data_IF_086584494599
#
_entry.id   IF_086584494599
#
_cell.length_a   1.000
_cell.length_b   1.000
_cell.length_c   1.000
_cell.angle_alpha   90.00
_cell.angle_beta   90.00
_cell.angle_gamma   90.00
#
_symmetry.space_group_name_H-M   'P 1'
#
loop_
_entity.id
_entity.type
_entity.pdbx_description
1 polymer ?
#
# COMPACT_ATOMS: atom_id res chain seq x y z
N UNK A 1 -20.52 -3.32 -3.42
CA UNK A 1 -20.80 -3.70 -5.21
C UNK A 1 -22.19 -3.43 -5.26
N UNK A 2 -22.40 -1.73 -6.17
CA UNK A 2 -23.78 -1.98 -6.80
C UNK A 2 -23.85 -2.70 -7.82
N UNK A 3 -25.09 -3.82 -7.51
CA UNK A 3 -25.56 -4.94 -8.82
C UNK A 3 -25.65 -4.24 -10.46
N UNK A 4 -25.93 -3.03 -10.44
CA UNK A 4 -25.73 -2.36 -11.84
C UNK A 4 -24.85 -1.70 -12.58
N UNK A 5 -23.27 -2.62 -12.22
CA UNK A 5 -21.73 -2.24 -12.61
C UNK A 5 -21.97 -3.55 -13.51
N UNK A 6 -21.28 -3.03 -14.39
CA UNK A 6 -20.70 -4.16 -15.90
C UNK A 6 -19.70 -4.52 -15.60
N UNK A 7 -20.14 -5.98 -15.91
CA UNK A 7 -18.78 -6.95 -15.37
C UNK A 7 -17.86 -7.22 -16.67
N UNK A 8 -17.34 -7.47 -16.80
CA UNK A 8 -15.61 -7.65 -17.73
C UNK A 8 -14.96 -8.67 -17.00
N UNK A 9 -14.07 -9.50 -17.88
CA UNK A 9 -12.72 -9.62 -18.04
C UNK A 9 -12.07 -9.24 -19.59
N UNK A 10 -10.78 -10.15 -19.40
CA UNK A 10 -9.31 -9.60 -20.55
C UNK A 10 -8.97 -11.12 -20.82
N UNK A 11 -8.72 -11.15 -22.21
CA UNK A 11 -8.49 -12.44 -22.93
C UNK A 11 -6.87 -11.94 -22.51
N UNK A 12 -6.40 -13.81 -23.41
CA UNK A 12 -4.96 -13.26 -22.97
C UNK A 12 -3.75 -12.41 -23.68
N UNK A 13 -4.77 -11.48 -24.85
CA UNK A 13 -4.10 -10.61 -25.44
C UNK A 13 -4.34 -9.06 -24.80
N UNK A 14 -5.20 -9.13 -23.61
CA UNK A 14 -5.61 -8.12 -22.41
C UNK A 14 -6.80 -6.89 -23.33
N UNK A 15 -7.75 -8.08 -24.19
CA UNK A 15 -8.92 -7.55 -24.99
C UNK A 15 -10.07 -7.84 -24.16
N UNK A 16 -11.14 -6.63 -24.13
CA UNK A 16 -12.72 -7.33 -23.07
C UNK A 16 -13.11 -8.16 -23.35
N UNK A 17 -13.36 -9.40 -22.98
CA UNK A 17 -14.44 -10.07 -23.46
C UNK A 17 -15.52 -10.21 -22.02
N UNK A 18 -16.64 -10.65 -21.94
CA UNK A 18 -17.92 -11.00 -21.56
C UNK A 18 -17.46 -12.23 -20.47
N UNK A 19 -17.71 -12.35 -18.83
CA UNK A 19 -17.33 -13.57 -17.97
C UNK A 19 -18.43 -14.77 -18.89
N UNK A 20 -17.91 -15.53 -18.77
CA UNK A 20 -18.41 -17.00 -19.21
C UNK A 20 -19.50 -17.21 -17.62
N UNK A 21 -20.66 -18.12 -17.27
CA UNK A 21 -21.80 -18.51 -17.02
C UNK A 21 -20.50 -19.12 -15.37
N UNK A 22 -19.58 -19.61 -15.87
CA UNK A 22 -18.82 -20.54 -15.01
C UNK A 22 -17.90 -19.45 -14.09
N UNK A 23 -17.04 -18.79 -14.96
CA UNK A 23 -16.66 -17.54 -14.51
C UNK A 23 -17.25 -16.59 -13.29
N UNK A 24 -18.31 -16.25 -13.78
CA UNK A 24 -19.27 -15.51 -12.82
C UNK A 24 -19.64 -16.30 -11.41
N UNK A 25 -20.07 -17.32 -11.38
CA UNK A 25 -20.08 -19.03 -10.66
C UNK A 25 -19.06 -18.87 -9.28
N UNK A 26 -17.44 -18.58 -10.14
CA UNK A 26 -16.14 -19.00 -9.18
C UNK A 26 -16.04 -17.26 -8.94
N UNK A 27 -16.31 -16.57 -9.42
CA UNK A 27 -15.72 -14.88 -8.87
C UNK A 27 -17.04 -14.72 -7.61
N UNK A 28 -18.41 -14.95 -8.02
CA UNK A 28 -19.40 -15.19 -6.87
C UNK A 28 -19.18 -16.07 -5.59
N UNK A 29 -18.45 -17.31 -5.91
CA UNK A 29 -18.59 -17.86 -4.87
C UNK A 29 -17.11 -17.47 -3.95
N UNK A 30 -15.84 -16.93 -4.29
CA UNK A 30 -14.78 -16.59 -4.57
C UNK A 30 -15.37 -15.34 -3.14
N UNK A 31 -15.87 -14.43 -3.49
CA UNK A 31 -16.34 -13.37 -2.72
C UNK A 31 -17.64 -13.53 -1.96
N UNK A 32 -17.91 -14.71 -1.94
CA UNK A 32 -18.52 -15.11 -0.65
C UNK A 32 -18.00 -15.85 0.06
N UNK A 33 -17.11 -16.67 -0.31
CA UNK A 33 -16.09 -17.44 1.08
C UNK A 33 -15.13 -16.50 1.83
N UNK A 34 -14.55 -15.23 0.73
CA UNK A 34 -13.91 -14.27 1.71
C UNK A 34 -14.50 -13.21 2.48
N UNK A 35 -16.00 -13.34 2.29
CA UNK A 35 -17.14 -12.15 2.95
C UNK A 35 -17.50 -13.11 4.35
N UNK A 36 -17.58 -14.52 3.94
CA UNK A 36 -17.97 -15.78 5.53
C UNK A 36 -17.25 -15.83 6.24
N UNK A 37 -15.74 -15.38 6.16
CA UNK A 37 -14.92 -15.56 7.12
C UNK A 37 -14.63 -14.05 7.99
N UNK A 38 -15.72 -14.50 9.33
CA UNK A 38 -15.86 -13.48 10.52
C UNK A 38 -14.69 -13.49 11.06
N UNK A 39 -14.03 -14.37 10.69
CA UNK A 39 -12.51 -14.51 12.08
C UNK A 39 -11.79 -13.34 11.80
N UNK A 40 -11.40 -13.30 10.34
CA UNK A 40 -10.43 -12.46 9.63
C UNK A 40 -10.91 -10.95 9.19
N UNK A 41 -11.31 -10.09 9.92
CA UNK A 41 -11.91 -9.11 9.71
C UNK A 41 -11.00 -8.55 8.35
N UNK A 42 -12.45 -8.27 7.24
CA UNK A 42 -11.81 -7.73 5.88
C UNK A 42 -10.48 -8.37 5.22
N UNK A 43 -10.78 -9.03 4.40
CA UNK A 43 -9.75 -10.08 3.43
C UNK A 43 -10.08 -9.31 2.26
N UNK A 44 -11.08 -8.52 1.74
CA UNK A 44 -10.73 -7.43 1.06
C UNK A 44 -10.53 -6.32 1.15
N UNK A 45 -9.31 -5.71 0.26
CA UNK A 45 -8.91 -4.33 0.44
C UNK A 45 -9.44 -3.12 -1.00
N UNK A 46 -9.38 -2.15 -0.99
CA UNK A 46 -9.86 -1.38 -2.30
C UNK A 46 -8.64 -0.23 -1.91
N UNK A 47 -7.86 0.18 -3.02
CA UNK A 47 -6.94 1.23 -3.46
C UNK A 47 -7.68 2.06 -3.95
N UNK A 48 -7.66 3.30 -3.78
CA UNK A 48 -8.52 4.60 -4.97
C UNK A 48 -6.93 4.76 -5.64
N UNK A 49 -6.92 5.20 -7.29
CA UNK A 49 -6.17 5.39 -8.19
C UNK A 49 -6.35 6.24 -8.51
N UNK A 50 -5.75 7.26 -9.04
CA UNK A 50 -5.74 7.79 -10.45
C UNK A 50 -5.33 7.15 -11.82
N UNK A 51 -6.22 7.46 -13.16
CA UNK A 51 -5.63 6.98 -14.31
C UNK A 51 -3.99 7.44 -14.30
N UNK A 52 -3.92 8.26 -14.46
CA UNK A 52 -2.12 9.26 -14.85
C UNK A 52 -1.24 8.09 -13.93
N UNK A 53 -1.49 8.41 -12.63
CA UNK A 53 -0.49 7.02 -11.58
C UNK A 53 -0.43 5.61 -11.85
N UNK A 54 -1.51 5.20 -12.50
CA UNK A 54 -1.54 3.42 -13.22
C UNK A 54 -0.66 3.68 -14.82
N UNK A 55 -1.46 4.97 -15.69
CA UNK A 55 -0.19 4.79 -16.51
C UNK A 55 1.09 5.20 -16.35
N UNK A 56 1.43 5.94 -15.53
CA UNK A 56 2.69 6.25 -15.61
C UNK A 56 3.43 5.17 -14.79
N UNK A 57 3.33 3.96 -14.51
CA UNK A 57 3.85 2.94 -13.95
C UNK A 57 3.39 1.79 -14.62
N UNK A 58 2.51 1.28 -15.40
CA UNK A 58 2.18 0.41 -15.97
C UNK A 58 2.42 0.33 -17.37
N UNK A 59 2.09 1.45 -17.95
CA UNK A 59 1.70 1.65 -20.03
C UNK A 59 3.36 2.33 -20.00
N UNK A 60 4.01 1.93 -21.04
CA UNK A 60 4.98 2.78 -21.88
C UNK A 60 4.29 4.31 -22.42
N UNK A 61 5.40 4.71 -22.87
CA UNK A 61 5.03 6.22 -23.14
C UNK A 61 4.17 5.79 -23.90
N UNK A 62 4.63 5.05 -25.53
CA UNK A 62 4.63 4.80 -26.82
C UNK A 62 3.35 4.01 -26.60
N UNK A 63 2.42 3.50 -25.77
CA UNK A 63 1.40 2.62 -25.67
C UNK A 63 0.37 3.66 -25.38
N UNK A 64 -1.05 3.43 -25.76
CA UNK A 64 -2.31 3.88 -25.69
C UNK A 64 -2.38 3.22 -24.26
N UNK A 65 -3.26 4.56 -23.63
CA UNK A 65 -3.71 3.88 -22.35
C UNK A 65 -4.56 3.49 -21.81
N UNK A 66 -5.17 2.75 -22.52
CA UNK A 66 -6.71 2.15 -22.36
C UNK A 66 -7.03 1.18 -21.04
N UNK A 67 -8.24 1.64 -20.48
CA UNK A 67 -8.53 0.87 -19.43
C UNK A 67 -8.77 -0.79 -19.69
N UNK A 68 -8.23 -1.27 -20.40
CA UNK A 68 -8.27 -2.82 -20.38
C UNK A 68 -6.65 -2.86 -20.86
N UNK A 69 -6.14 -2.23 -21.13
CA UNK A 69 -4.67 -1.82 -21.28
C UNK A 69 -3.86 -1.79 -19.95
N UNK A 70 -4.50 -0.92 -19.40
CA UNK A 70 -3.99 -0.72 -17.91
C UNK A 70 -4.40 -1.76 -16.77
N UNK A 71 -5.57 -2.99 -17.06
CA UNK A 71 -5.89 -3.50 -16.48
C UNK A 71 -5.16 -5.63 -16.54
N UNK A 72 -4.85 -5.07 -17.62
CA UNK A 72 -4.06 -5.97 -18.40
C UNK A 72 -2.86 -6.03 -17.91
N UNK A 73 -2.25 -4.79 -17.87
CA UNK A 73 -0.90 -4.97 -17.20
C UNK A 73 -0.79 -4.83 -15.14
N UNK A 74 -2.16 -4.66 -14.86
CA UNK A 74 -2.51 -4.77 -13.25
C UNK A 74 -2.24 -6.13 -12.76
N UNK A 75 -2.97 -6.59 -14.04
CA UNK A 75 -2.99 -8.12 -13.73
C UNK A 75 -2.23 -9.01 -13.77
N UNK A 76 -1.10 -8.62 -14.33
CA UNK A 76 0.53 -9.17 -15.16
C UNK A 76 1.53 -9.00 -13.75
N UNK A 77 0.98 -7.56 -13.46
CA UNK A 77 2.86 -6.62 -12.88
C UNK A 77 2.27 -6.65 -11.39
N UNK A 78 1.36 -6.42 -11.13
CA UNK A 78 0.87 -5.74 -9.91
C UNK A 78 0.88 -4.46 -9.59
N UNK A 79 0.38 -4.26 -8.48
CA UNK A 79 0.60 -2.44 -8.05
C UNK A 79 1.80 -2.47 -7.36
N UNK A 80 2.95 -1.89 -7.63
CA UNK A 80 4.38 -1.20 -7.29
C UNK A 80 5.38 -2.62 -6.72
N UNK A 81 4.58 -3.94 -7.44
CA UNK A 81 5.07 -5.17 -7.75
C UNK A 81 6.13 -5.23 -8.59
N UNK A 82 6.56 -4.34 -9.70
CA UNK A 82 7.52 -4.61 -10.95
C UNK A 82 8.99 -4.36 -10.21
N UNK A 83 9.09 -3.44 -8.79
CA UNK A 83 9.90 -3.19 -8.00
C UNK A 83 11.07 -4.84 -7.57
N UNK A 84 10.43 -5.43 -7.61
CA UNK A 84 11.03 -6.81 -7.80
C UNK A 84 11.06 -7.83 -8.67
N UNK A 85 10.77 -7.12 -10.03
CA UNK A 85 10.99 -8.44 -10.81
C UNK A 85 12.25 -7.48 -11.55
N UNK A 86 12.95 -6.49 -11.49
CA UNK A 86 14.20 -6.12 -12.32
C UNK A 86 13.87 -5.70 -13.93
N UNK A 87 12.55 -5.28 -13.51
CA UNK A 87 12.46 -4.94 -15.33
C UNK A 87 11.48 -3.16 -15.33
N UNK A 88 11.77 -2.71 -16.02
CA UNK A 88 11.77 -0.75 -16.09
C UNK A 88 11.72 -0.06 -15.08
N UNK A 89 13.18 0.96 -15.42
CA UNK A 89 12.96 2.10 -14.74
C UNK A 89 13.77 2.05 -13.01
N UNK A 90 14.14 0.54 -13.23
CA UNK A 90 15.06 0.40 -11.52
C UNK A 90 16.14 0.93 -11.40
N UNK A 91 16.77 1.82 -12.00
CA UNK A 91 17.61 2.63 -11.92
C UNK A 91 17.27 3.65 -10.80
N UNK A 92 16.10 3.99 -11.35
CA UNK A 92 15.49 5.29 -10.62
C UNK A 92 15.07 5.10 -8.58
N UNK A 93 14.51 3.41 -8.92
CA UNK A 93 14.32 3.27 -7.19
C UNK A 93 15.49 2.85 -6.82
N UNK A 94 17.27 2.01 -7.17
CA UNK A 94 17.90 2.21 -6.65
C UNK A 94 18.66 3.48 -5.43
N UNK A 95 18.02 4.73 -6.01
CA UNK A 95 18.55 5.71 -5.24
C UNK A 95 17.95 6.21 -4.16
N UNK A 96 16.74 5.50 -3.46
CA UNK A 96 15.73 6.15 -2.90
C UNK A 96 15.57 4.45 -2.15
N UNK A 97 15.37 4.85 -0.33
CA UNK A 97 14.90 3.64 0.42
C UNK A 97 13.86 2.61 0.03
N UNK A 98 14.17 1.94 -1.21
CA UNK A 98 13.31 1.20 -1.96
C UNK A 98 14.00 -0.29 -2.19
N UNK A 99 15.01 -0.49 -1.58
CA UNK A 99 15.20 -2.19 -1.60
C UNK A 99 14.37 -2.82 -0.13
N UNK A 100 13.67 -3.58 -0.28
CA UNK A 100 13.21 -3.66 0.99
C UNK A 100 13.66 -4.71 2.08
N UNK A 101 14.99 -4.84 1.46
CA UNK A 101 15.99 -5.71 2.75
C UNK A 101 17.39 -4.44 3.05
N UNK A 102 16.62 -3.46 2.88
CA UNK A 102 18.20 -2.62 2.76
C UNK A 102 18.01 -1.73 4.00
N UNK A 103 18.97 -2.31 5.21
CA UNK A 103 18.77 -1.74 6.43
C UNK A 103 20.45 -1.13 6.67
N UNK A 104 20.83 -0.30 5.60
CA UNK A 104 22.31 0.41 5.79
C UNK A 104 21.60 1.44 6.96
N UNK A 105 22.95 1.81 7.53
CA UNK A 105 23.03 3.33 8.35
C UNK A 105 22.62 4.52 7.52
N UNK A 106 23.07 4.45 6.33
CA UNK A 106 22.30 5.40 5.04
C UNK A 106 20.76 6.00 5.46
N UNK A 107 20.13 4.48 5.01
CA UNK A 107 18.64 4.45 5.04
C UNK A 107 18.50 4.66 6.50
N UNK A 108 18.98 3.93 7.26
CA UNK A 108 18.39 4.05 8.96
C UNK A 108 18.15 5.52 9.50
N UNK A 109 19.33 6.21 8.96
CA UNK A 109 19.51 7.33 9.32
C UNK A 109 18.72 8.43 8.75
N UNK A 110 18.11 8.23 7.70
CA UNK A 110 17.22 8.71 6.72
C UNK A 110 15.69 8.61 6.85
N UNK A 111 15.48 7.31 7.41
CA UNK A 111 14.23 7.34 8.62
C UNK A 111 14.23 8.24 9.71
N UNK A 112 15.35 8.20 10.53
CA UNK A 112 15.37 9.09 12.03
C UNK A 112 14.88 10.41 11.18
N UNK A 113 15.67 11.04 10.44
CA UNK A 113 15.41 12.82 9.79
C UNK A 113 14.06 13.26 9.36
N UNK A 114 13.82 11.32 8.75
CA UNK A 114 12.21 12.08 8.40
C UNK A 114 11.17 12.16 9.97
N UNK A 115 11.43 11.27 10.58
CA UNK A 115 10.89 11.13 11.95
C UNK A 115 10.82 12.46 13.08
N UNK A 116 11.86 13.01 12.45
CA UNK A 116 12.18 14.12 13.10
C UNK A 116 12.06 15.28 12.59
N UNK A 117 11.66 15.50 11.48
CA UNK A 117 11.26 16.18 10.26
C UNK A 117 9.70 16.36 10.31
N UNK A 118 8.98 15.44 10.92
CA UNK A 118 7.33 15.52 11.21
C UNK A 118 7.19 17.11 12.02
N UNK A 119 8.16 17.58 13.16
CA UNK A 119 7.61 18.10 13.88
C UNK A 119 7.50 20.22 13.51
N UNK A 120 8.30 19.70 12.01
CA UNK A 120 7.78 20.85 11.27
C UNK A 120 6.98 21.19 10.24
N UNK A 121 5.62 20.15 10.69
CA UNK A 121 4.86 20.05 10.38
C UNK A 121 3.62 21.32 10.73
N UNK A 122 3.09 21.89 9.81
CA UNK A 122 2.06 22.49 10.51
C UNK A 122 0.72 22.14 9.94
N UNK A 123 0.53 20.41 10.05
CA UNK A 123 -0.81 20.02 10.52
C UNK A 123 -1.42 19.91 11.64
N UNK A 124 -2.96 20.48 11.98
CA UNK A 124 -2.85 19.98 13.12
C UNK A 124 -3.16 18.32 13.67
N UNK A 125 -3.58 17.38 13.14
CA UNK A 125 -3.98 16.08 13.15
C UNK A 125 -2.35 15.50 13.58
N UNK A 126 -1.18 16.32 12.81
CA UNK A 126 -0.05 15.54 12.68
C UNK A 126 0.56 16.72 14.34
N UNK A 127 0.22 17.74 14.97
CA UNK A 127 0.67 18.15 15.96
C UNK A 127 -0.19 17.60 16.89
N UNK A 128 -1.44 17.27 16.83
CA UNK A 128 -2.02 16.71 17.96
C UNK A 128 -1.64 15.10 18.23
N UNK A 129 -1.28 14.30 17.05
CA UNK A 129 -0.29 13.21 17.60
C UNK A 129 0.86 13.49 18.13
N UNK A 130 1.56 14.18 17.49
CA UNK A 130 3.23 14.36 18.30
C UNK A 130 2.82 14.86 19.98
N UNK A 131 1.95 16.38 20.09
CA UNK A 131 1.98 15.74 21.72
C UNK A 131 1.05 14.93 22.29
N UNK A 132 0.14 14.07 21.89
CA UNK A 132 -0.15 12.55 22.44
C UNK A 132 1.08 11.40 22.64
N UNK A 133 1.84 11.84 21.78
CA UNK A 133 3.16 10.82 21.79
C UNK A 133 4.51 10.95 21.87
N UNK A 134 4.70 12.50 22.81
CA UNK A 134 5.94 13.01 23.49
C UNK A 134 7.05 11.94 23.53
N UNK A 135 6.65 11.02 24.18
CA UNK A 135 8.24 9.88 24.86
C UNK A 135 8.77 9.10 22.87
N UNK A 136 8.08 9.30 22.45
CA UNK A 136 8.27 8.14 20.80
C UNK A 136 8.60 9.54 19.90
N UNK A 137 8.06 10.69 19.98
CA UNK A 137 8.96 12.45 19.26
C UNK A 137 10.68 12.71 19.80
N UNK A 138 10.36 12.51 21.34
CA UNK A 138 11.91 12.87 21.92
C UNK A 138 12.92 12.45 21.90
N UNK A 139 12.78 10.75 21.48
CA UNK A 139 13.85 10.26 20.47
C UNK A 139 14.31 10.57 19.53
N UNK A 140 13.78 10.98 18.61
CA UNK A 140 13.83 11.59 17.55
C UNK A 140 14.65 12.70 17.39
N UNK A 141 14.68 13.69 18.58
CA UNK A 141 14.84 14.65 18.43
C UNK A 141 16.21 15.06 18.58
N UNK A 142 16.92 14.35 19.58
CA UNK A 142 18.16 14.27 20.31
C UNK A 142 18.90 13.14 18.71
N UNK A 143 19.88 13.85 18.17
CA UNK A 143 20.55 13.49 17.37
C UNK A 143 21.54 12.50 17.77
N UNK A 144 21.86 12.58 18.95
CA UNK A 144 22.62 10.88 19.85
C UNK A 144 22.09 9.73 19.44
N UNK A 145 20.75 9.64 19.39
CA UNK A 145 19.67 8.77 19.67
C UNK A 145 20.15 8.06 17.76
N UNK A 146 20.71 8.56 16.95
CA UNK A 146 20.55 8.11 15.84
C UNK A 146 21.48 6.82 15.64
N UNK A 147 23.13 6.56 16.33
CA UNK A 147 24.02 4.82 16.44
C UNK A 147 23.10 3.97 17.07
N UNK A 148 21.97 4.57 18.03
CA UNK A 148 20.89 3.43 18.66
C UNK A 148 19.47 3.04 18.18
N UNK A 149 19.18 3.75 17.21
CA UNK A 149 18.33 3.06 16.01
C UNK A 149 18.69 2.81 15.14
N UNK A 150 19.91 3.34 14.44
CA UNK A 150 20.60 2.39 12.97
C UNK A 150 20.79 0.53 13.61
N UNK A 151 21.79 0.83 15.16
CA UNK A 151 22.00 -0.02 15.55
C UNK A 151 21.07 -1.50 15.63
N UNK A 152 19.76 -0.91 16.30
CA UNK A 152 18.61 -1.55 16.57
C UNK A 152 17.76 -2.14 15.02
N UNK A 153 17.91 -1.71 13.97
CA UNK A 153 17.25 -1.96 12.74
C UNK A 153 18.52 -2.84 12.35
N UNK A 154 19.74 -3.05 12.27
CA UNK A 154 20.31 -3.84 12.11
C UNK A 154 20.34 -5.29 12.64
N UNK A 155 20.49 -4.95 13.88
CA UNK A 155 19.95 -5.98 14.80
C UNK A 155 18.66 -7.04 14.60
N UNK A 156 17.66 -5.77 14.75
CA UNK A 156 16.66 -6.38 14.55
C UNK A 156 15.95 -7.04 13.21
N UNK A 157 16.60 -6.31 11.92
CA UNK A 157 16.43 -6.53 10.41
C UNK A 157 15.24 -5.75 9.02
N UNK A 158 15.05 -6.04 8.37
CA UNK A 158 13.83 -5.12 7.86
C UNK A 158 12.93 -5.39 8.53
N UNK A 159 12.24 -6.01 8.90
CA UNK A 159 10.86 -5.68 9.90
C UNK A 159 10.73 -4.81 10.86
N UNK A 160 12.27 -4.55 11.57
CA UNK A 160 11.75 -3.14 12.19
C UNK A 160 11.63 -1.86 11.52
N UNK A 161 12.79 -1.98 10.94
CA UNK A 161 12.73 -0.57 9.73
C UNK A 161 11.46 -0.52 9.44
N UNK A 162 10.73 -1.47 8.76
CA UNK A 162 9.12 -1.53 7.90
C UNK A 162 8.25 -0.90 8.97
N UNK A 163 8.46 -0.92 10.24
CA UNK A 163 7.61 -0.71 11.05
C UNK A 163 7.80 0.78 11.05
N UNK A 164 9.10 1.67 11.14
CA UNK A 164 9.05 3.04 10.63
C UNK A 164 8.87 3.43 9.74
N UNK A 165 9.04 2.85 8.57
CA UNK A 165 8.73 2.93 7.18
C UNK A 165 6.69 2.98 7.13
N UNK A 166 6.33 2.32 7.56
CA UNK A 166 4.53 2.15 7.82
C UNK A 166 4.25 3.14 8.43
N UNK A 167 4.70 3.77 9.91
CA UNK A 167 4.55 5.03 10.09
C UNK A 167 4.80 6.26 9.58
N UNK A 168 5.91 6.22 8.78
CA UNK A 168 5.82 7.39 7.88
C UNK A 168 5.24 7.55 6.50
N UNK A 169 5.00 6.30 6.38
CA UNK A 169 3.89 6.37 5.26
C UNK A 169 2.48 6.44 5.48
N UNK A 170 2.05 6.45 6.43
CA UNK A 170 0.59 6.83 7.37
C UNK A 170 0.60 8.02 7.39
N UNK A 171 1.97 8.98 7.85
CA UNK A 171 1.95 10.33 8.50
C UNK A 171 1.75 11.05 6.51
N UNK A 172 1.83 10.54 5.86
CA UNK A 172 1.45 10.97 4.36
C UNK A 172 2.01 12.11 3.57
N UNK A 173 2.64 12.93 4.30
CA UNK A 173 3.24 14.31 4.03
C UNK A 173 5.04 14.68 3.21
N UNK A 174 5.62 13.38 4.16
CA UNK A 174 7.22 13.79 3.85
C UNK A 174 7.79 13.27 2.81
N UNK A 175 7.03 13.15 1.92
CA UNK A 175 7.66 12.76 0.68
C UNK A 175 8.02 11.30 -0.25
N UNK A 176 7.99 10.90 1.25
CA UNK A 176 7.92 9.10 0.90
C UNK A 176 7.03 8.24 -0.08
N UNK A 177 5.54 9.39 0.15
CA UNK A 177 4.68 8.29 -0.97
C UNK A 177 4.69 7.48 -2.13
N UNK A 178 5.59 8.03 -3.49
CA UNK A 178 5.85 7.60 -4.31
C UNK A 178 6.92 6.67 -4.62
N UNK A 179 7.81 6.37 -3.86
CA UNK A 179 9.19 5.89 -3.24
C UNK A 179 8.75 4.95 -1.99
N UNK A 180 7.74 5.14 -1.54
CA UNK A 180 7.47 3.65 -0.78
C UNK A 180 7.45 2.55 -0.86
N UNK A 181 7.65 1.21 -0.27
CA UNK A 181 8.01 -0.40 -0.55
C UNK A 181 6.37 -0.41 -0.31
N UNK A 182 5.49 0.22 0.35
CA UNK A 182 4.49 0.28 0.85
C UNK A 182 3.26 0.71 0.15
N UNK A 183 2.17 -0.06 -0.13
CA UNK A 183 1.02 0.54 -0.78
C UNK A 183 -0.47 0.80 0.43
N UNK A 184 -1.11 1.77 0.52
CA UNK A 184 -1.85 2.11 1.02
C UNK A 184 -3.33 1.58 0.45
N UNK A 185 -3.93 0.97 1.35
CA UNK A 185 -5.25 0.40 1.05
C UNK A 185 -6.14 0.29 2.07
N UNK A 186 -7.57 0.48 1.78
CA UNK A 186 -8.54 0.61 2.99
C UNK A 186 -9.48 -0.77 2.99
N UNK A 187 -10.38 -1.06 3.91
CA UNK A 187 -10.93 -1.69 3.94
C UNK A 187 -12.37 -1.44 3.61
N UNK A 188 -12.73 0.11 3.33
CA UNK A 188 -13.65 0.46 2.95
C UNK A 188 -13.96 1.13 1.88
N UNK A 189 -14.67 0.84 0.53
CA UNK A 189 -15.18 1.01 -0.40
C UNK A 189 -14.92 2.66 -0.61
N UNK A 190 -15.61 3.35 0.43
CA UNK A 190 -15.94 4.84 0.22
C UNK A 190 -14.79 5.47 0.31
N UNK A 191 -13.80 5.00 1.63
CA UNK A 191 -12.67 5.81 1.94
C UNK A 191 -11.46 6.05 0.74
N UNK A 192 -11.61 4.33 0.07
CA UNK A 192 -10.40 4.02 -1.28
C UNK A 192 -11.04 5.05 -2.39
N UNK A 193 -12.26 5.36 -2.50
CA UNK A 193 -12.82 5.99 -3.50
C UNK A 193 -12.71 7.53 -3.02
N UNK A 194 -12.32 7.94 -1.96
CA UNK A 194 -12.05 9.71 -1.77
C UNK A 194 -10.61 9.60 -2.21
N UNK A 195 -9.68 8.51 -1.98
CA UNK A 195 -8.33 8.56 -2.46
C UNK A 195 -7.83 8.43 -3.75
N UNK A 196 -8.71 8.04 -4.85
CA UNK A 196 -8.80 7.90 -6.16
C UNK A 196 -8.79 9.43 -6.58
N UNK A 197 -9.33 10.43 -5.32
CA UNK A 197 -8.88 11.85 -6.36
C UNK A 197 -10.29 12.21 -6.93
N UNK A 198 -10.32 13.64 -6.88
CA UNK A 198 -11.31 14.06 -7.59
C UNK A 198 -11.87 13.76 -9.10
N UNK A 199 -13.82 14.21 -9.00
CA UNK A 199 -14.25 13.70 -9.86
C UNK A 199 -14.07 13.94 -11.70
N UNK A 200 -13.15 14.45 -11.70
CA UNK A 200 -12.39 15.50 -12.94
C UNK A 200 -11.55 14.30 -13.68
N UNK A 201 -10.69 13.83 -13.00
CA UNK A 201 -9.73 12.57 -13.67
C UNK A 201 -10.30 11.13 -13.70
N UNK A 202 -10.31 10.26 -14.95
CA UNK A 202 -10.10 8.82 -14.74
C UNK A 202 -9.83 8.40 -13.32
N UNK A 203 -10.26 7.59 -12.63
CA UNK A 203 -10.41 6.89 -11.26
C UNK A 203 -10.85 5.44 -11.86
N UNK A 204 -9.78 4.21 -10.70
CA UNK A 204 -9.75 3.32 -10.38
C UNK A 204 -10.24 2.79 -8.75
N UNK A 205 -10.83 2.16 -8.58
CA UNK A 205 -10.72 0.98 -7.52
C UNK A 205 -9.92 -0.41 -7.67
N UNK A 206 -8.38 -0.24 -7.22
CA UNK A 206 -8.19 -1.87 -7.25
C UNK A 206 -8.65 -2.54 -6.43
N UNK A 207 -9.42 -3.91 -6.29
CA UNK A 207 -9.61 -4.45 -5.19
C UNK A 207 -8.90 -5.99 -5.51
N UNK A 208 -7.93 -6.07 -4.28
CA UNK A 208 -7.58 -7.16 -3.49
C UNK A 208 -7.82 -8.30 -2.21
N UNK A 209 -7.24 -8.91 -2.37
CA UNK A 209 -7.67 -9.52 -0.96
C UNK A 209 -5.90 -9.57 -0.01
N UNK A 210 -6.88 -9.25 1.13
CA UNK A 210 -5.41 -9.49 1.89
C UNK A 210 -5.10 -10.64 1.97
N UNK A 211 -4.04 -11.19 2.45
CA UNK A 211 -3.33 -12.42 2.45
C UNK A 211 -2.55 -12.25 4.18
N UNK A 212 -2.18 -13.21 4.80
CA UNK A 212 -2.23 -13.37 6.39
C UNK A 212 -0.32 -12.86 6.35
N UNK A 213 0.47 -12.87 5.26
CA UNK A 213 1.85 -12.05 5.17
C UNK A 213 2.12 -10.81 5.56
N UNK A 214 0.70 -10.20 5.38
CA UNK A 214 1.23 -9.03 4.94
C UNK A 214 0.95 -8.37 6.86
N UNK A 215 0.20 -9.06 7.49
CA UNK A 215 -0.25 -8.61 8.87
C UNK A 215 1.13 -8.34 9.82
N UNK A 216 2.25 -8.77 9.45
CA UNK A 216 3.43 -8.22 10.52
C UNK A 216 4.58 -7.07 10.74
N UNK A 217 4.00 -6.16 10.12
CA UNK A 217 5.04 -5.08 10.14
C UNK A 217 4.21 -3.98 11.59
N UNK A 218 3.08 -4.87 11.77
CA UNK A 218 2.87 -4.36 13.88
C UNK A 218 2.52 -5.52 14.43
N UNK A 219 3.64 -6.79 14.57
CA UNK A 219 3.63 -7.71 15.37
C UNK A 219 3.76 -6.64 17.22
N UNK A 220 3.30 -7.39 17.79
CA UNK A 220 3.19 -7.32 19.53
C UNK A 220 4.95 -7.43 19.51
N UNK A 221 5.97 -8.84 19.09
CA UNK A 221 6.52 -9.61 19.47
C UNK A 221 7.47 -8.23 18.86
N UNK A 222 7.59 -7.78 17.61
CA UNK A 222 8.92 -7.01 16.91
C UNK A 222 8.66 -5.35 17.91
N UNK A 223 7.36 -5.11 18.11
CA UNK A 223 7.47 -4.08 18.86
C UNK A 223 8.40 -4.04 20.04
N UNK A 224 8.15 -5.36 21.15
CA UNK A 224 9.01 -5.45 22.34
C UNK A 224 10.29 -5.85 22.13
N UNK A 225 10.89 -6.21 20.79
CA UNK A 225 12.32 -6.05 20.59
C UNK A 225 12.52 -4.87 20.42
N UNK A 226 12.33 -4.02 19.76
CA UNK A 226 12.42 -2.10 19.77
C UNK A 226 12.87 -1.83 20.90
N UNK A 227 11.65 -2.01 21.42
CA UNK A 227 11.80 -1.00 23.08
C UNK A 227 12.89 -1.82 24.02
N UNK A 228 13.17 -3.07 23.70
CA UNK A 228 14.12 -3.68 24.92
C UNK A 228 15.51 -3.15 24.09
N UNK A 229 16.06 -2.72 22.67
CA UNK A 229 16.90 -2.11 22.20
C UNK A 229 17.03 -0.20 22.59
N UNK A 230 16.03 0.10 23.14
CA UNK A 230 15.94 1.50 23.66
C UNK A 230 15.55 2.35 22.86
N UNK A 231 15.04 1.78 21.88
CA UNK A 231 14.12 2.84 21.02
C UNK A 231 12.27 2.81 20.80
N UNK A 232 11.41 4.02 21.39
CA UNK A 232 10.28 3.91 21.74
C UNK A 232 9.55 3.11 20.54
N UNK A 233 8.27 3.21 21.01
CA UNK A 233 7.63 2.91 20.22
C UNK A 233 5.99 3.10 20.15
N UNK A 234 5.21 3.61 18.84
CA UNK A 234 3.71 3.69 18.89
C UNK A 234 2.81 2.60 19.68
N UNK A 235 1.80 2.92 20.32
CA UNK A 235 1.09 1.88 20.53
C UNK A 235 0.21 0.97 19.51
N UNK A 236 0.33 -0.05 19.37
CA UNK A 236 -0.56 -0.92 18.35
C UNK A 236 -1.42 -0.36 17.50
N UNK A 237 -2.58 0.30 17.85
CA UNK A 237 -3.31 1.29 17.40
C UNK A 237 -3.26 2.31 17.13
N UNK A 238 -2.04 3.21 17.03
CA UNK A 238 -2.12 4.51 16.88
C UNK A 238 -1.24 4.77 15.60
N UNK A 239 -2.60 5.60 14.86
CA UNK A 239 -2.23 6.00 13.61
C UNK A 239 -2.69 7.75 13.25
N UNK A 240 -1.90 8.71 12.53
CA UNK A 240 -2.52 9.94 12.84
C UNK A 240 -3.45 9.98 11.98
N UNK A 241 -3.80 8.80 11.12
CA UNK A 241 -5.56 8.85 10.56
C UNK A 241 -6.18 7.91 10.85
N UNK A 242 -6.34 7.87 12.07
CA UNK A 242 -7.13 6.17 12.06
C UNK A 242 -8.77 6.18 11.56
N UNK A 243 -9.76 7.27 11.07
CA UNK A 243 -10.32 7.61 10.58
C UNK A 243 -10.31 6.63 9.26
N UNK A 244 -9.44 6.76 8.65
CA UNK A 244 -9.16 5.93 7.17
C UNK A 244 -8.83 4.74 6.93
N UNK A 245 -8.58 4.11 8.31
CA UNK A 245 -9.21 2.32 8.24
C UNK A 245 -8.35 1.97 7.27
N UNK A 246 -7.34 2.43 7.07
CA UNK A 246 -5.86 2.02 6.18
C UNK A 246 -5.16 0.93 6.68
N UNK A 247 -5.13 0.23 5.48
CA UNK A 247 -4.44 -1.31 6.29
C UNK A 247 -2.98 -0.82 4.72
N UNK A 248 -1.68 -0.95 5.60
CA UNK A 248 -0.69 -0.60 4.53
C UNK A 248 0.25 -2.24 4.24
N UNK A 249 0.02 -2.10 2.78
CA UNK A 249 0.81 -3.56 2.12
C UNK A 249 2.15 -3.06 2.55
N UNK A 250 2.87 -3.98 2.53
CA UNK A 250 4.37 -3.73 2.20
C UNK A 250 4.52 -4.29 0.59
N UNK A 251 5.36 -3.79 0.09
CA UNK A 251 6.56 -4.15 -0.69
C UNK A 251 4.97 -3.64 -2.10
N UNK A 252 4.32 -4.28 -2.21
CA UNK A 252 2.74 -3.97 -3.35
C UNK A 252 1.76 -4.77 -3.07
N UNK A 253 0.74 -4.92 -4.63
CA UNK A 253 -0.23 -5.58 -4.29
C UNK A 253 0.42 -6.65 -5.64
N UNK A 254 0.48 -7.66 -5.32
CA UNK A 254 0.70 -8.69 -6.08
C UNK A 254 -0.14 -9.19 -7.12
N UNK A 255 0.10 -9.55 -8.40
CA UNK A 255 -1.16 -9.84 -9.54
C UNK A 255 -2.11 -10.90 -8.93
N UNK A 256 -1.76 -12.22 -8.08
CA UNK A 256 -2.46 -12.71 -7.60
C UNK A 256 -3.02 -12.79 -6.79
N UNK A 257 -3.12 -11.83 -5.87
CA UNK A 257 -3.86 -11.04 -4.96
C UNK A 257 -4.56 -9.85 -5.59
N UNK A 258 -4.72 -9.50 -6.55
CA UNK A 258 -5.60 -8.31 -7.26
C UNK A 258 -6.70 -9.45 -7.86
N UNK A 259 -8.12 -8.98 -7.43
CA UNK A 259 -9.27 -9.48 -7.80
C UNK A 259 -10.20 -8.92 -9.35
N UNK A 260 -9.74 -7.81 -9.35
CA UNK A 260 -10.42 -6.77 -10.29
C UNK A 260 -10.20 -5.06 -10.16
N UNK A 261 -10.30 -4.73 -10.91
CA UNK A 261 -10.35 -2.99 -11.76
C UNK A 261 -11.49 -2.28 -11.46
N UNK A 262 -12.07 -1.51 -10.68
CA UNK A 262 -13.55 -1.10 -11.04
C UNK A 262 -12.96 0.38 -11.86
N UNK A 263 -13.58 0.80 -12.83
CA UNK A 263 -13.19 1.91 -13.52
C UNK A 263 -14.47 2.70 -13.23
N UNK A 264 -14.60 4.01 -11.96
CA UNK A 264 -15.40 4.68 -11.71
C UNK A 264 -15.92 5.66 -12.87
N UNK A 265 -15.31 5.85 -13.91
CA UNK A 265 -15.89 6.86 -14.66
C UNK A 265 -16.71 6.49 -15.59
N UNK A 266 -16.70 4.63 -16.20
CA UNK A 266 -17.56 3.84 -17.01
C UNK A 266 -18.28 3.01 -16.01
N UNK A 267 -18.43 3.10 -14.48
CA UNK A 267 -19.12 2.10 -13.72
C UNK A 267 -19.19 0.55 -14.39
N UNK A 268 -18.04 0.40 -14.81
CA UNK A 268 -17.10 -1.34 -15.35
C UNK A 268 -16.18 -1.94 -14.37
N UNK A 269 -16.66 -2.88 -13.73
CA UNK A 269 -15.70 -4.15 -13.17
C UNK A 269 -15.17 -4.98 -14.04
N UNK A 270 -13.79 -4.90 -14.52
CA UNK A 270 -12.58 -5.68 -15.33
C UNK A 270 -12.64 -6.70 -13.97
N UNK A 271 -12.63 -7.73 -14.08
CA UNK A 271 -12.52 -9.02 -13.41
C UNK A 271 -10.68 -9.35 -13.95
N UNK A 272 -9.84 -9.90 -12.77
CA UNK A 272 -8.46 -10.76 -13.33
C UNK A 272 -8.93 -11.99 -14.03
N UNK A 273 -8.37 -12.35 -14.66
CA UNK A 273 -8.65 -13.66 -15.48
C UNK A 273 -8.16 -14.57 -14.62
N UNK A 274 -7.12 -14.51 -13.81
CA UNK A 274 -6.26 -15.41 -13.48
C UNK A 274 -6.99 -16.05 -11.76
N UNK A 275 -7.91 -15.50 -11.50
CA UNK A 275 -8.61 -15.79 -10.13
C UNK A 275 -9.77 -17.01 -10.47
N UNK A 276 -10.17 -17.44 -11.62
CA UNK A 276 -10.83 -18.30 -12.19
C UNK A 276 -10.29 -19.20 -12.54
#
# INVERSE_FOLDING_TARGET
VNISTNVKTINEFGFARELGSEEIKKAMALCFSISLDRTKKGRILYRGVRKSFLTDRLIRSDEESTDYKIASRLFFFGEKSAHFRNELKIQQVRKYLNDINDISSATCNKIFDLINGLRKSHDDDIIDFQSNHKVFFSFFLDKENKPIFSNMIQELGPKARDYFLGFLHTAGKIGIGNRSTSVSTSYKYDQASLFAGERTEERYIVISVRRYTNKQIRSNTILRDIERLGVPTLPEKAGIFEKQQEETLRAGIFPHDIIGMECLHSNELILNPHIF
#
